data_IF_611393931652
#
_entry.id   IF_611393931652
#
_cell.length_a   1.000
_cell.length_b   1.000
_cell.length_c   1.000
_cell.angle_alpha   90.00
_cell.angle_beta   90.00
_cell.angle_gamma   90.00
#
_symmetry.space_group_name_H-M   'P 1'
#
loop_
_entity.id
_entity.type
_entity.pdbx_description
1 polymer ?
#
# COMPACT_ATOMS: atom_id res chain seq x y z
N UNK A 1 29.41 -15.98 -1.48
CA UNK A 1 28.26 -16.59 -0.57
C UNK A 1 27.72 -15.36 0.40
N UNK A 2 27.61 -14.59 0.35
CA UNK A 2 27.31 -13.00 1.49
C UNK A 2 26.19 -12.22 0.63
N UNK A 3 25.35 -12.66 -0.67
CA UNK A 3 24.54 -11.74 -1.11
C UNK A 3 23.13 -12.39 -0.35
N UNK A 4 23.01 -13.66 0.27
CA UNK A 4 21.91 -14.02 0.51
C UNK A 4 20.99 -13.39 1.51
N UNK A 5 22.11 -12.75 2.42
CA UNK A 5 21.16 -12.34 4.34
C UNK A 5 20.60 -10.88 3.71
N UNK A 6 21.43 -10.11 2.77
CA UNK A 6 20.76 -8.53 2.80
C UNK A 6 19.63 -8.67 1.55
N UNK A 7 19.50 -9.43 0.68
CA UNK A 7 18.30 -10.00 0.60
C UNK A 7 16.90 -10.63 1.16
N UNK A 8 17.29 -11.01 2.27
CA UNK A 8 16.59 -11.32 2.80
C UNK A 8 15.58 -10.20 3.94
N UNK A 9 16.91 -9.21 4.82
CA UNK A 9 16.71 -8.07 5.45
C UNK A 9 16.12 -7.12 4.38
N UNK A 10 16.10 -7.01 3.11
CA UNK A 10 15.75 -5.74 2.31
C UNK A 10 14.04 -7.14 1.71
N UNK A 11 13.77 -8.09 1.70
CA UNK A 11 12.92 -8.43 1.48
C UNK A 11 11.25 -7.55 2.40
N UNK A 12 11.76 -8.29 3.78
CA UNK A 12 11.34 -8.22 4.82
C UNK A 12 11.01 -6.70 5.24
N UNK A 13 12.00 -5.82 4.75
CA UNK A 13 12.12 -4.43 4.96
C UNK A 13 11.20 -3.33 4.31
N UNK A 14 10.84 -4.15 2.54
CA UNK A 14 10.39 -3.64 2.14
C UNK A 14 8.98 -4.43 1.52
N UNK A 15 8.95 -5.33 1.98
CA UNK A 15 7.68 -6.05 1.50
C UNK A 15 6.79 -6.82 2.51
N UNK A 16 7.43 -7.40 3.59
CA UNK A 16 6.63 -7.83 4.37
C UNK A 16 6.10 -7.39 5.72
N UNK A 17 7.09 -5.96 6.38
CA UNK A 17 6.66 -5.18 7.15
C UNK A 17 6.11 -3.98 6.75
N UNK A 18 6.05 -3.32 5.77
CA UNK A 18 5.05 -2.42 5.23
C UNK A 18 3.72 -3.37 5.05
N UNK A 19 3.53 -4.58 4.72
CA UNK A 19 2.30 -5.24 4.10
C UNK A 19 1.66 -5.46 5.70
N UNK A 20 2.22 -5.99 6.52
CA UNK A 20 1.53 -6.09 7.90
C UNK A 20 1.55 -4.71 8.52
N UNK A 21 2.38 -3.69 8.43
CA UNK A 21 1.74 -2.23 9.32
C UNK A 21 0.59 -1.73 8.37
N UNK A 22 0.89 -1.56 6.99
CA UNK A 22 -0.69 -1.77 6.62
C UNK A 22 -1.96 -2.29 7.24
N UNK A 23 -1.98 -3.73 6.95
CA UNK A 23 -2.79 -4.29 7.81
C UNK A 23 -3.03 -4.72 9.31
N UNK A 24 -2.28 -4.13 10.75
CA UNK A 24 -2.33 -3.55 12.03
C UNK A 24 -3.56 -2.62 11.68
N UNK A 25 -2.38 -1.12 10.54
CA UNK A 25 -3.44 0.10 10.81
C UNK A 25 -4.80 -0.16 10.04
N UNK A 26 -5.05 -0.62 8.93
CA UNK A 26 -6.50 -1.35 8.86
C UNK A 26 -7.27 -1.86 10.09
N UNK A 27 -7.13 -2.92 10.43
CA UNK A 27 -7.48 -3.70 11.59
C UNK A 27 -7.54 -3.16 13.05
N UNK A 28 -6.94 -2.45 13.37
CA UNK A 28 -6.62 -2.02 14.87
C UNK A 28 -7.40 -0.43 14.78
N UNK A 29 -7.10 0.55 14.06
CA UNK A 29 -6.94 2.01 14.06
C UNK A 29 -8.97 2.27 13.43
N UNK A 30 -9.32 1.68 11.75
CA UNK A 30 -10.48 1.80 11.07
C UNK A 30 -11.70 1.00 11.94
N UNK A 31 -12.93 1.65 12.31
CA UNK A 31 -13.56 1.55 12.77
C UNK A 31 -14.78 1.20 12.25
N UNK A 32 -15.05 0.88 11.20
CA UNK A 32 -15.83 0.43 10.54
C UNK A 32 -15.36 -0.93 9.78
N UNK A 33 -16.05 -2.36 10.04
CA UNK A 33 -15.94 -3.35 9.36
C UNK A 33 -16.19 -3.54 7.58
N UNK A 34 -15.17 -4.29 6.82
CA UNK A 34 -15.19 -4.13 5.47
C UNK A 34 -15.70 -5.52 5.53
N UNK A 35 -15.59 -5.99 4.25
CA UNK A 35 -16.05 -7.31 3.74
C UNK A 35 -15.14 -8.56 4.22
N UNK A 36 -13.97 -8.29 3.73
CA UNK A 36 -12.91 -9.26 4.12
C UNK A 36 -13.01 -9.62 6.01
N UNK A 37 -13.17 -8.66 6.34
CA UNK A 37 -13.26 -8.41 7.87
C UNK A 37 -14.73 -9.32 8.29
N UNK A 38 -15.92 -9.24 7.81
CA UNK A 38 -17.25 -9.76 7.67
C UNK A 38 -16.94 -11.42 7.39
N UNK A 39 -16.29 -11.76 6.58
CA UNK A 39 -15.51 -13.21 6.27
C UNK A 39 -14.87 -14.10 7.29
N UNK A 40 -13.91 -13.55 7.77
CA UNK A 40 -13.31 -13.75 8.79
C UNK A 40 -13.79 -13.94 10.45
N UNK A 41 -15.09 -13.28 10.32
CA UNK A 41 -15.66 -13.24 11.68
C UNK A 41 -14.85 -12.07 12.27
N UNK A 42 -14.06 -11.12 12.09
CA UNK A 42 -13.60 -10.20 12.79
C UNK A 42 -13.86 -9.07 14.11
N UNK A 43 -13.98 -9.62 15.46
CA UNK A 43 -14.34 -8.98 16.46
C UNK A 43 -14.08 -7.81 16.81
N UNK A 44 -13.04 -7.49 16.97
CA UNK A 44 -12.51 -6.21 17.00
C UNK A 44 -12.66 -4.94 16.23
N UNK A 45 -13.28 -4.30 16.99
CA UNK A 45 -13.54 -2.74 16.67
C UNK A 45 -12.90 -1.22 17.20
N UNK A 46 -12.34 -0.69 16.77
CA UNK A 46 -11.66 0.31 17.71
C UNK A 46 -12.89 1.30 17.86
N UNK A 47 -12.25 2.18 18.98
CA UNK A 47 -13.18 3.01 19.49
C UNK A 47 -13.24 4.30 18.55
N UNK A 48 -14.77 4.51 18.04
CA UNK A 48 -15.11 5.90 17.57
C UNK A 48 -14.60 6.62 17.78
N UNK A 49 -14.24 7.32 19.18
CA UNK A 49 -13.62 8.69 19.79
C UNK A 49 -12.89 8.86 19.22
N UNK A 50 -11.60 8.16 18.72
CA UNK A 50 -10.25 8.13 18.52
C UNK A 50 -10.12 8.23 16.75
N UNK A 51 -11.13 8.17 16.43
CA UNK A 51 -11.05 8.31 15.15
C UNK A 51 -12.28 9.90 14.22
N UNK A 52 -12.74 10.54 15.94
CA UNK A 52 -13.53 11.71 15.48
C UNK A 52 -11.72 12.52 15.06
N UNK A 53 -10.68 12.54 15.40
CA UNK A 53 -9.84 13.19 14.80
C UNK A 53 -9.46 13.07 13.72
N UNK A 54 -9.11 14.12 12.94
CA UNK A 54 -9.34 14.13 11.30
C UNK A 54 -7.65 13.88 11.10
N UNK A 55 -7.02 13.73 11.48
CA UNK A 55 -5.41 13.27 11.33
C UNK A 55 -5.39 11.78 11.45
N UNK A 56 -5.82 10.76 12.35
CA UNK A 56 -6.46 9.96 12.64
C UNK A 56 -7.17 9.29 11.55
N UNK A 57 -8.48 10.00 10.83
CA UNK A 57 -8.83 9.38 10.02
C UNK A 57 -8.34 9.36 8.44
N UNK A 58 -7.81 10.60 8.53
CA UNK A 58 -6.59 10.01 7.41
C UNK A 58 -5.61 9.46 7.19
N UNK A 59 -4.84 9.22 8.06
CA UNK A 59 -4.24 7.82 8.44
C UNK A 59 -4.58 6.71 8.50
N UNK A 60 -6.15 6.48 8.85
CA UNK A 60 -6.30 5.05 9.07
C UNK A 60 -6.71 4.89 7.63
N UNK A 61 -7.47 5.86 7.02
CA UNK A 61 -7.73 5.59 5.40
C UNK A 61 -6.87 5.04 4.31
N UNK A 62 -5.89 6.36 4.56
CA UNK A 62 -5.32 6.33 3.49
C UNK A 62 -3.42 5.20 3.61
N UNK A 63 -3.12 5.37 5.02
CA UNK A 63 -1.72 5.43 5.02
C UNK A 63 -1.55 3.45 4.81
N UNK A 64 -2.85 3.00 5.00
CA UNK A 64 -2.69 1.23 4.57
C UNK A 64 -2.43 0.93 2.85
N UNK A 65 -3.23 2.00 2.11
CA UNK A 65 -3.04 2.06 0.65
C UNK A 65 -1.36 2.09 0.45
N UNK A 66 -0.95 3.32 0.82
CA UNK A 66 0.28 3.56 0.67
C UNK A 66 1.24 2.58 1.13
N UNK A 67 1.14 1.62 1.99
CA UNK A 67 1.88 0.85 2.42
C UNK A 67 1.52 -0.63 1.96
N UNK A 68 0.68 -0.79 0.93
CA UNK A 68 0.30 -2.20 0.44
C UNK A 68 0.54 -1.76 -1.22
N UNK A 69 0.31 -0.49 -1.48
CA UNK A 69 1.41 -0.41 -2.95
C UNK A 69 2.55 -0.47 -2.74
N UNK A 70 3.45 0.18 -2.00
CA UNK A 70 4.55 -0.10 -2.02
C UNK A 70 5.13 -1.16 -1.61
N UNK A 71 4.53 -2.32 -0.72
CA UNK A 71 4.94 -3.30 -1.03
C UNK A 71 4.69 -4.09 -1.74
N UNK A 72 3.58 -4.13 -2.46
CA UNK A 72 3.69 -4.90 -3.86
C UNK A 72 4.70 -4.63 -4.88
N UNK A 73 4.47 -3.20 -5.30
CA UNK A 73 5.77 -2.47 -5.69
C UNK A 73 7.12 -3.04 -6.03
N UNK A 74 7.63 -2.87 -4.37
CA UNK A 74 8.78 -3.50 -3.65
C UNK A 74 8.93 -5.07 -4.28
N UNK A 75 7.73 -6.30 -4.31
CA UNK A 75 7.42 -7.12 -4.33
C UNK A 75 7.88 -7.64 -5.95
N UNK A 76 7.19 -6.57 -6.81
CA UNK A 76 7.51 -6.94 -8.39
C UNK A 76 9.66 -6.51 -8.69
N UNK A 77 9.85 -5.79 -7.84
CA UNK A 77 11.35 -5.49 -7.89
C UNK A 77 12.02 -6.76 -7.76
N UNK A 78 11.69 -7.47 -6.71
CA UNK A 78 12.43 -8.56 -5.95
C UNK A 78 12.65 -9.36 -7.41
N UNK A 79 10.88 -10.12 -7.37
CA UNK A 79 10.61 -11.37 -8.14
C UNK A 79 11.28 -11.20 -9.76
N UNK A 80 11.71 -10.06 -10.57
CA UNK A 80 12.55 -9.58 -11.70
C UNK A 80 13.44 -9.27 -11.37
N UNK A 81 13.99 -9.21 -10.33
CA UNK A 81 15.45 -9.08 -10.16
C UNK A 81 15.69 -7.54 -10.59
N UNK A 82 15.29 -6.74 -10.57
CA UNK A 82 15.04 -4.94 -11.11
C UNK A 82 14.15 -4.45 -11.23
N UNK A 83 13.88 -2.61 -10.74
CA UNK A 83 12.95 -2.07 -11.35
C UNK A 83 12.84 -2.13 -12.89
N UNK A 84 14.18 -1.82 -13.45
CA UNK A 84 14.57 -1.78 -15.12
C UNK A 84 13.61 -3.01 -15.58
N UNK A 85 13.63 -4.10 -14.98
CA UNK A 85 13.28 -5.65 -15.16
C UNK A 85 12.00 -5.30 -15.08
N UNK A 86 11.07 -5.29 -14.54
CA UNK A 86 9.48 -5.32 -14.66
C UNK A 86 8.94 -5.00 -15.56
N UNK A 87 8.30 -5.96 -16.50
CA UNK A 87 7.56 -5.36 -17.61
C UNK A 87 6.68 -4.19 -17.95
N UNK A 88 6.70 -3.13 -18.70
CA UNK A 88 6.18 -2.16 -18.92
C UNK A 88 4.44 -2.07 -18.49
N UNK A 89 3.67 -2.87 -19.08
CA UNK A 89 2.60 -3.12 -18.98
C UNK A 89 2.24 -3.02 -17.33
N UNK A 90 2.53 -3.88 -16.49
CA UNK A 90 2.43 -4.39 -15.02
C UNK A 90 3.40 -3.01 -14.35
N UNK A 91 4.25 -2.70 -14.53
CA UNK A 91 4.27 -1.02 -14.09
C UNK A 91 3.06 -0.28 -14.60
N UNK A 92 2.30 -0.05 -15.87
CA UNK A 92 1.47 1.04 -16.32
C UNK A 92 0.51 0.59 -15.21
N UNK A 93 -0.03 -0.78 -15.35
CA UNK A 93 -1.19 -1.13 -14.77
C UNK A 93 -1.22 -1.05 -13.12
N UNK A 94 -0.32 -1.28 -12.32
CA UNK A 94 0.45 -0.96 -10.76
C UNK A 94 0.08 0.20 -10.66
N UNK A 95 0.47 0.89 -11.43
CA UNK A 95 0.43 2.96 -10.76
C UNK A 95 -1.04 3.17 -11.68
N UNK A 96 -1.71 2.93 -12.55
CA UNK A 96 -2.59 3.78 -12.95
C UNK A 96 -3.53 3.05 -12.41
N UNK A 97 -4.06 1.77 -12.21
CA UNK A 97 -5.23 1.11 -11.78
C UNK A 97 -5.87 1.65 -10.71
N UNK A 98 -5.03 1.81 -9.25
CA UNK A 98 -5.50 2.70 -7.96
C UNK A 98 -5.48 4.25 -8.27
N UNK A 99 -4.90 4.83 -8.82
CA UNK A 99 -5.20 6.00 -9.01
C UNK A 99 -6.90 6.47 -10.20
N UNK A 100 -6.86 5.04 -10.93
CA UNK A 100 -7.93 5.50 -11.92
C UNK A 100 -9.19 5.16 -10.77
N UNK A 101 -9.08 4.10 -10.16
CA UNK A 101 -10.13 3.70 -9.41
C UNK A 101 -10.92 4.63 -8.49
N UNK A 102 -10.01 5.74 -7.60
CA UNK A 102 -10.02 6.32 -6.88
C UNK A 102 -10.74 7.71 -8.05
N UNK A 103 -10.52 8.04 -8.98
CA UNK A 103 -11.04 9.05 -9.84
C UNK A 103 -12.32 8.65 -10.13
N UNK A 104 -12.41 7.30 -10.61
CA UNK A 104 -14.04 6.89 -10.95
C UNK A 104 -15.01 6.61 -10.26
N UNK A 105 -14.17 6.30 -8.40
CA UNK A 105 -15.22 6.56 -7.52
C UNK A 105 -15.70 8.28 -7.00
N UNK A 106 -14.74 9.31 -7.16
CA UNK A 106 -14.91 10.52 -7.06
C UNK A 106 -16.14 10.41 -8.14
N UNK A 107 -15.86 10.48 -9.44
CA UNK A 107 -17.23 9.98 -10.35
C UNK A 107 -18.44 9.85 -9.96
N UNK A 108 -18.52 8.60 -8.82
CA UNK A 108 -19.48 7.74 -8.91
C UNK A 108 -19.48 6.91 -10.00
N UNK A 109 -19.07 6.21 -10.58
CA UNK A 109 -19.17 5.81 -11.72
C UNK A 109 -18.80 4.21 -11.34
N UNK A 110 -17.96 3.84 -10.30
CA UNK A 110 -17.99 2.69 -9.45
C UNK A 110 -17.91 2.88 -8.49
N UNK A 111 -18.87 2.20 -7.13
CA UNK A 111 -18.80 2.29 -5.77
C UNK A 111 -17.57 2.64 -5.00
N UNK A 112 -17.83 3.72 -4.31
CA UNK A 112 -16.49 3.93 -3.22
C UNK A 112 -16.59 5.44 -3.17
N UNK A 113 -15.96 5.99 -1.87
CA UNK A 113 -15.73 7.64 -1.55
C UNK A 113 -15.01 8.33 -2.23
N UNK A 114 -14.04 7.98 -3.34
CA UNK A 114 -12.91 8.76 -4.02
C UNK A 114 -12.41 9.66 -3.28
N UNK A 115 -11.44 9.09 -2.49
CA UNK A 115 -10.57 9.84 -1.89
C UNK A 115 -9.15 10.68 -2.15
N UNK A 116 -9.21 11.45 -2.14
CA UNK A 116 -7.39 12.67 -2.43
C UNK A 116 -6.75 11.99 -1.94
N UNK A 117 -6.83 11.97 -0.54
CA UNK A 117 -5.67 11.43 0.22
C UNK A 117 -4.97 10.13 -0.08
N UNK A 118 -5.94 9.48 -1.12
CA UNK A 118 -5.62 7.83 -1.05
C UNK A 118 -4.71 7.93 -2.44
N UNK A 119 -5.22 8.88 -3.40
CA UNK A 119 -4.47 9.52 -4.55
C UNK A 119 -2.84 9.96 -3.97
N UNK A 120 -2.75 10.51 -3.20
CA UNK A 120 -2.07 11.23 -2.78
C UNK A 120 -1.05 10.30 -2.37
N UNK A 121 -1.46 9.17 -1.19
CA UNK A 121 -0.51 7.95 -1.18
C UNK A 121 -0.33 7.43 -2.23
N UNK A 122 -0.91 6.87 -2.73
CA UNK A 122 0.02 5.98 -4.10
C UNK A 122 0.85 6.69 -4.98
N UNK A 123 0.65 7.99 -5.28
CA UNK A 123 1.86 8.74 -5.96
C UNK A 123 2.94 8.92 -4.92
N UNK A 124 2.67 8.73 -3.89
CA UNK A 124 3.88 8.60 -2.87
C UNK A 124 4.65 7.39 -2.69
N UNK A 125 4.01 6.20 -2.58
CA UNK A 125 4.53 5.17 -2.40
C UNK A 125 5.13 4.87 -3.65
N UNK A 126 4.55 4.94 -5.25
CA UNK A 126 4.86 5.12 -6.22
C UNK A 126 6.45 5.63 -6.01
N UNK A 127 6.69 7.13 -6.14
CA UNK A 127 7.81 8.04 -6.00
C UNK A 127 9.26 7.31 -4.82
N UNK A 128 8.41 7.12 -3.52
CA UNK A 128 9.87 6.03 -2.75
C UNK A 128 9.87 4.68 -2.91
N UNK A 129 9.15 3.97 -3.67
CA UNK A 129 9.85 2.88 -4.03
C UNK A 129 10.52 3.17 -5.33
N UNK A 130 10.28 3.96 -6.24
CA UNK A 130 11.13 4.26 -7.49
C UNK A 130 12.83 4.52 -6.68
N UNK A 131 12.80 5.59 -6.10
CA UNK A 131 13.98 6.53 -5.36
C UNK A 131 14.64 4.84 -4.75
N UNK A 132 14.18 4.46 -3.64
CA UNK A 132 14.63 3.28 -2.81
C UNK A 132 15.11 2.58 -3.49
N UNK A 133 14.62 1.92 -4.63
CA UNK A 133 15.26 0.92 -5.14
C UNK A 133 15.92 0.83 -6.49
N UNK A 134 15.56 1.91 -7.12
CA UNK A 134 17.09 2.13 -8.31
C UNK A 134 18.38 2.52 -7.30
N UNK A 135 18.47 2.84 -6.25
CA UNK A 135 19.61 2.95 -5.73
C UNK A 135 20.06 1.56 -5.10
N UNK A 136 19.70 0.45 -4.95
CA UNK A 136 19.99 -0.53 -4.80
C UNK A 136 19.83 -1.34 -5.66
N UNK A 137 20.05 -1.32 -6.80
CA UNK A 137 19.99 -1.55 -7.87
C UNK A 137 21.79 -1.58 -8.86
N UNK A 138 21.78 -0.52 -8.22
CA UNK A 138 23.48 0.62 -9.02
C UNK A 138 24.16 0.00 -7.91
N UNK A 139 24.53 -0.83 -6.73
CA UNK A 139 25.54 -1.40 -6.04
C UNK A 139 25.42 -2.57 -6.14
#
# INVERSE_FOLDING_TARGET
>A
MFVIKDKFKLHTLHVILPLVLGIMIYLFIRPNPTIAENIINWKYQPSTQLYEYTLIKILAGSLPDFFWLYAFLSMLCFIWGGYKNIPFYLLFITYSLPILTEILQYFNIIFGTGDFFDILAYIIAIILNKYLLINYQNQ
#
